data_IF_276751073911
#
_entry.id   IF_276751073911
#
_cell.length_a   1.000
_cell.length_b   1.000
_cell.length_c   1.000
_cell.angle_alpha   90.00
_cell.angle_beta   90.00
_cell.angle_gamma   90.00
#
_symmetry.space_group_name_H-M   'P 1'
#
loop_
_entity.id
_entity.type
_entity.pdbx_description
1 polymer ?
#
# COMPACT_ATOMS: atom_id res chain seq x y z
N UNK A 1 39.63 -9.07 -9.22
CA UNK A 1 39.12 -10.54 -9.67
C UNK A 1 37.95 -10.82 -8.49
N UNK A 2 37.78 -10.91 -8.00
CA UNK A 2 37.23 -11.71 -7.12
C UNK A 2 35.94 -10.36 -6.50
N UNK A 3 35.74 -9.30 -6.49
CA UNK A 3 34.57 -8.22 -6.44
C UNK A 3 33.22 -8.05 -7.75
N UNK A 4 34.18 -8.28 -9.09
CA UNK A 4 33.54 -8.31 -10.01
C UNK A 4 32.72 -9.52 -10.46
N UNK A 5 33.71 -10.44 -9.61
CA UNK A 5 32.94 -11.86 -10.01
C UNK A 5 31.10 -12.02 -8.68
N UNK A 6 31.56 -11.15 -7.86
CA UNK A 6 30.96 -11.01 -6.85
C UNK A 6 29.27 -10.32 -6.88
N UNK A 7 29.55 -8.94 -7.86
CA UNK A 7 28.48 -8.19 -8.29
C UNK A 7 28.00 -9.05 -9.62
N UNK A 8 28.18 -9.67 -10.24
CA UNK A 8 28.02 -10.57 -11.24
C UNK A 8 26.85 -12.24 -10.79
N UNK A 9 26.92 -11.87 -9.40
CA UNK A 9 26.36 -13.15 -8.85
C UNK A 9 25.34 -12.24 -8.15
N UNK A 10 25.12 -11.34 -7.70
CA UNK A 10 24.19 -10.25 -7.12
C UNK A 10 23.33 -9.73 -8.51
N UNK A 11 23.73 -9.30 -9.32
CA UNK A 11 22.99 -9.02 -10.77
C UNK A 11 22.00 -10.25 -11.47
N UNK A 12 22.83 -11.61 -11.46
CA UNK A 12 22.50 -12.95 -12.21
C UNK A 12 21.14 -13.49 -11.08
N UNK A 13 21.21 -13.20 -9.84
CA UNK A 13 20.40 -13.41 -8.70
C UNK A 13 19.11 -12.25 -8.61
N UNK A 14 19.28 -11.40 -9.09
CA UNK A 14 18.37 -10.22 -8.68
C UNK A 14 17.34 -10.23 -10.70
N UNK A 15 18.45 -10.65 -11.88
CA UNK A 15 17.67 -10.83 -13.17
C UNK A 15 16.86 -12.52 -13.23
N UNK A 16 17.35 -13.55 -12.40
CA UNK A 16 16.88 -14.85 -12.01
C UNK A 16 15.11 -14.83 -11.24
N UNK A 17 15.29 -13.53 -9.90
CA UNK A 17 14.04 -12.78 -9.47
C UNK A 17 13.19 -12.09 -10.35
N UNK A 18 13.96 -11.54 -11.27
CA UNK A 18 12.57 -11.01 -12.02
C UNK A 18 12.28 -11.44 -13.25
N UNK A 19 13.44 -12.83 -13.49
CA UNK A 19 13.10 -13.88 -14.86
C UNK A 19 11.83 -14.46 -14.14
N UNK A 20 12.28 -14.57 -12.78
CA UNK A 20 10.86 -15.84 -12.40
C UNK A 20 9.50 -15.64 -12.02
N UNK A 21 9.66 -14.26 -11.80
CA UNK A 21 8.38 -13.19 -11.34
C UNK A 21 7.98 -13.15 -12.93
N UNK A 22 8.35 -13.29 -14.10
CA UNK A 22 8.09 -13.12 -15.35
C UNK A 22 7.48 -14.57 -16.01
N UNK A 23 8.39 -15.68 -15.29
CA UNK A 23 7.58 -17.10 -15.94
C UNK A 23 6.43 -17.45 -14.84
N UNK A 24 6.10 -17.08 -14.02
CA UNK A 24 4.47 -16.53 -13.59
C UNK A 24 4.20 -15.83 -14.48
N UNK A 25 3.09 -16.26 -15.40
CA UNK A 25 2.02 -15.48 -16.11
C UNK A 25 1.25 -14.44 -14.99
N UNK A 26 1.67 -13.33 -14.79
CA UNK A 26 0.83 -12.70 -13.92
C UNK A 26 1.33 -11.09 -13.49
N UNK A 27 1.05 -10.55 -12.70
CA UNK A 27 1.20 -9.09 -12.71
C UNK A 27 1.96 -9.36 -11.04
N UNK A 28 2.56 -8.60 -10.31
CA UNK A 28 3.14 -8.45 -9.83
C UNK A 28 2.39 -8.79 -8.45
N UNK A 29 0.92 -7.92 -7.91
CA UNK A 29 0.05 -8.80 -7.38
C UNK A 29 -0.07 -10.07 -7.33
N UNK A 30 -0.32 -10.96 -8.52
CA UNK A 30 -0.70 -12.25 -8.62
C UNK A 30 0.16 -12.94 -8.15
N UNK A 31 1.87 -12.43 -8.22
CA UNK A 31 2.86 -13.00 -7.72
C UNK A 31 2.87 -13.30 -6.07
N UNK A 32 1.80 -11.96 -5.33
CA UNK A 32 1.98 -11.86 -4.66
C UNK A 32 1.01 -12.97 -3.50
N UNK A 33 0.07 -12.77 -4.23
CA UNK A 33 -1.09 -13.80 -3.64
C UNK A 33 -0.73 -14.96 -3.88
N UNK A 34 0.05 -15.87 -4.64
CA UNK A 34 0.04 -16.52 -4.68
C UNK A 34 1.39 -17.50 -3.58
N UNK A 35 2.59 -16.45 -3.70
CA UNK A 35 3.48 -16.86 -2.57
C UNK A 35 3.10 -16.70 -1.21
N UNK A 36 2.05 -15.56 -0.80
CA UNK A 36 1.05 -15.45 0.56
C UNK A 36 0.39 -16.46 0.57
N UNK A 37 -0.38 -17.23 -0.20
CA UNK A 37 -1.08 -18.55 0.13
C UNK A 37 -0.22 -19.47 -0.12
N UNK A 38 0.73 -19.61 -0.79
CA UNK A 38 2.12 -21.00 -0.33
C UNK A 38 2.33 -21.04 1.12
N UNK A 39 2.24 -19.49 1.99
CA UNK A 39 2.34 -19.56 3.26
C UNK A 39 1.36 -19.63 3.87
N UNK A 40 0.85 -20.13 3.39
CA UNK A 40 -0.98 -20.48 4.25
C UNK A 40 -1.91 -19.14 4.37
N UNK A 41 -1.07 -18.13 4.00
CA UNK A 41 -2.09 -17.02 4.35
C UNK A 41 -2.50 -16.43 2.86
N UNK A 42 -4.07 -16.14 2.90
CA UNK A 42 -5.05 -15.92 2.11
C UNK A 42 -5.63 -14.38 2.45
N UNK A 43 -4.43 -14.02 0.75
CA UNK A 43 -4.59 -12.30 0.53
C UNK A 43 -6.22 -12.19 -0.36
N UNK A 44 -6.77 -10.80 0.02
CA UNK A 44 -7.84 -10.21 -0.72
C UNK A 44 -7.49 -9.18 -0.89
N UNK A 45 -7.19 -8.58 -2.51
CA UNK A 45 -7.17 -7.46 -2.89
C UNK A 45 -8.68 -6.68 -2.96
N UNK A 46 -8.71 -5.58 -2.95
CA UNK A 46 -10.01 -5.18 -2.92
C UNK A 46 -10.33 -4.04 -3.66
N UNK A 47 -9.15 -3.06 -3.69
CA UNK A 47 -8.94 -1.72 -4.07
C UNK A 47 -7.69 -1.62 -5.00
N UNK A 48 -7.50 -1.22 -6.54
CA UNK A 48 -6.99 -0.82 -7.00
C UNK A 48 -7.27 0.38 -7.65
N UNK A 49 -7.01 0.95 -8.99
CA UNK A 49 -7.27 1.42 -9.94
C UNK A 49 -8.65 2.59 -9.56
N UNK A 50 -8.72 4.02 -9.45
CA UNK A 50 -9.73 4.61 -9.20
C UNK A 50 -9.68 5.38 -9.80
N UNK A 51 -11.01 6.29 -10.91
CA UNK A 51 -10.71 7.16 -11.22
C UNK A 51 -10.95 8.53 -10.63
N UNK A 52 -10.58 9.29 -11.02
CA UNK A 52 -10.44 10.38 -10.09
C UNK A 52 -12.19 11.10 -10.05
N UNK A 53 -13.06 10.82 -10.84
CA UNK A 53 -14.46 10.62 -11.02
C UNK A 53 -15.05 9.79 -10.05
N UNK A 54 -14.41 8.51 -9.86
CA UNK A 54 -14.42 8.03 -8.34
C UNK A 54 -14.24 8.79 -6.86
N UNK A 55 -13.17 8.81 -6.82
CA UNK A 55 -12.65 9.64 -5.97
C UNK A 55 -13.55 10.78 -5.50
N UNK A 56 -14.18 11.35 -6.58
CA UNK A 56 -14.91 12.59 -6.26
C UNK A 56 -16.37 12.31 -5.88
N UNK A 57 -16.73 11.14 -6.17
CA UNK A 57 -18.02 10.34 -5.47
C UNK A 57 -17.94 10.16 -4.40
N UNK A 58 -16.93 9.17 -3.95
CA UNK A 58 -16.48 9.40 -2.82
C UNK A 58 -16.61 10.21 -1.60
N UNK A 59 -15.60 11.09 -2.15
CA UNK A 59 -15.84 12.80 -1.45
C UNK A 59 -17.07 13.39 -0.63
N UNK A 60 -17.66 12.99 -2.11
CA UNK A 60 -19.12 14.13 -1.80
C UNK A 60 -19.77 13.26 -1.16
N UNK A 61 -19.94 11.83 -0.64
CA UNK A 61 -20.54 11.07 0.11
C UNK A 61 -20.14 11.30 1.74
N UNK A 62 -18.47 11.51 1.61
CA UNK A 62 -17.94 11.58 3.11
C UNK A 62 -18.32 12.72 3.67
N UNK A 63 -18.58 14.00 2.35
CA UNK A 63 -18.52 15.45 2.96
C UNK A 63 -20.10 15.43 3.87
N UNK A 64 -20.73 15.12 2.92
CA UNK A 64 -22.33 14.80 3.05
C UNK A 64 -23.06 14.37 4.11
N UNK A 65 -22.01 12.43 4.92
CA UNK A 65 -22.21 11.98 5.90
C UNK A 65 -22.04 12.59 7.08
N UNK A 66 -20.87 13.84 7.43
CA UNK A 66 -20.42 14.68 7.86
C UNK A 66 -21.10 15.69 8.27
N UNK A 67 -21.99 16.24 7.42
CA UNK A 67 -22.73 17.40 7.24
C UNK A 67 -23.83 16.98 8.23
N UNK A 68 -24.48 15.29 7.70
CA UNK A 68 -25.56 15.45 8.13
C UNK A 68 -25.48 15.20 9.86
N UNK A 69 -24.24 14.73 10.29
CA UNK A 69 -23.79 14.73 11.56
C UNK A 69 -23.41 15.80 12.27
N UNK A 70 -23.81 16.86 11.72
CA UNK A 70 -23.77 18.30 12.32
C UNK A 70 -22.55 19.11 11.50
N UNK A 71 -21.92 18.59 10.91
CA UNK A 71 -20.47 19.40 10.63
C UNK A 71 -20.91 20.81 9.56
N UNK A 72 -20.84 22.17 9.45
CA UNK A 72 -20.26 23.25 8.55
C UNK A 72 -19.96 22.40 7.07
N UNK A 73 -20.23 22.74 6.20
CA UNK A 73 -19.38 22.20 5.04
C UNK A 73 -17.89 22.11 4.86
N UNK A 74 -17.30 23.48 5.64
CA UNK A 74 -15.88 23.67 5.80
C UNK A 74 -15.65 22.88 6.42
N UNK A 75 -16.22 22.48 7.62
CA UNK A 75 -15.59 21.29 8.85
C UNK A 75 -15.47 19.96 8.36
N UNK A 76 -17.09 19.73 7.45
CA UNK A 76 -16.78 18.40 6.82
C UNK A 76 -15.63 18.09 5.86
N UNK A 77 -15.59 19.01 4.85
CA UNK A 77 -14.99 19.06 3.90
C UNK A 77 -13.17 19.00 4.89
N UNK A 78 -12.86 19.35 5.79
CA UNK A 78 -11.54 19.49 6.12
C UNK A 78 -11.70 18.14 7.43
N UNK A 79 -12.57 17.57 7.56
CA UNK A 79 -12.35 15.97 8.62
C UNK A 79 -12.87 15.10 8.00
N UNK A 80 -13.18 15.29 6.16
CA UNK A 80 -13.12 14.12 5.32
C UNK A 80 -11.92 14.06 4.60
N UNK A 81 -10.41 14.44 4.85
CA UNK A 81 -9.13 14.36 4.83
C UNK A 81 -8.81 13.37 5.51
N UNK A 82 -9.23 13.11 7.08
CA UNK A 82 -9.11 11.99 7.54
C UNK A 82 -8.83 10.99 7.18
N UNK A 83 -10.04 10.57 6.43
CA UNK A 83 -10.47 9.37 6.05
C UNK A 83 -10.30 8.79 4.60
N UNK A 84 -10.49 9.97 3.67
CA UNK A 84 -10.96 10.03 2.47
C UNK A 84 -10.33 10.89 1.67
N UNK A 85 -8.75 10.93 0.81
CA UNK A 85 -8.20 11.62 0.07
C UNK A 85 -8.92 12.17 -0.84
N UNK A 86 -8.85 13.65 -0.87
CA UNK A 86 -9.28 14.29 -1.91
C UNK A 86 -9.24 13.99 -3.53
N UNK A 87 -10.59 14.49 -4.83
CA UNK A 87 -10.08 14.39 -5.99
C UNK A 87 -8.38 14.23 -6.47
N UNK A 88 -7.99 13.24 -7.26
CA UNK A 88 -7.10 13.84 -7.37
C UNK A 88 -5.52 13.80 -7.37
N UNK A 89 -5.98 13.43 -5.54
CA UNK A 89 -4.74 13.22 -4.49
C UNK A 89 -4.45 11.96 -4.08
N UNK A 90 -5.57 10.95 -4.31
CA UNK A 90 -5.60 9.34 -3.80
C UNK A 90 -4.24 8.88 -4.78
N UNK A 91 -3.75 7.84 -4.04
CA UNK A 91 -2.68 6.90 -4.69
C UNK A 91 -3.23 5.83 -5.77
N UNK A 92 -4.83 5.40 -5.00
CA UNK A 92 -5.58 5.09 -6.13
C UNK A 92 -5.80 6.18 -7.46
N UNK A 93 -5.64 7.04 -7.53
CA UNK A 93 -5.91 7.82 -8.93
C UNK A 93 -4.34 7.62 -9.44
N UNK A 94 -3.06 7.15 -9.29
CA UNK A 94 -2.12 6.92 -9.94
C UNK A 94 -2.04 5.19 -10.57
N UNK A 95 -3.30 4.79 -10.28
CA UNK A 95 -2.89 3.19 -10.75
C UNK A 95 -1.60 2.72 -9.78
N UNK A 96 -1.17 3.06 -8.62
CA UNK A 96 -0.34 2.33 -7.64
C UNK A 96 -0.63 2.23 -6.12
N UNK A 97 -1.91 2.74 -5.81
CA UNK A 97 -2.23 2.60 -4.56
C UNK A 97 -3.24 0.85 -4.81
N UNK A 98 -3.21 0.21 -3.71
CA UNK A 98 -3.22 -1.17 -3.35
C UNK A 98 -4.07 -1.51 -2.04
N UNK A 99 -5.60 -1.68 -2.13
CA UNK A 99 -6.11 -2.25 -0.38
C UNK A 99 -5.76 -3.91 -0.98
N UNK A 100 -5.68 -4.01 0.23
CA UNK A 100 -5.31 -5.51 0.40
C UNK A 100 -5.66 -6.06 1.88
N UNK A 101 -6.35 -6.88 1.93
CA UNK A 101 -7.53 -7.54 3.23
C UNK A 101 -7.38 -9.09 3.48
N UNK A 102 -7.43 -9.32 4.16
CA UNK A 102 -7.59 -11.04 4.51
C UNK A 102 -8.85 -11.73 4.32
N UNK A 103 -9.40 -13.04 3.56
CA UNK A 103 -10.55 -13.92 3.59
C UNK A 103 -11.40 -14.00 5.11
N UNK A 104 -10.57 -13.82 6.08
CA UNK A 104 -10.92 -14.08 7.44
C UNK A 104 -10.75 -12.84 8.10
N UNK A 105 -10.64 -11.87 7.45
CA UNK A 105 -11.20 -10.19 8.26
C UNK A 105 -11.11 -8.99 6.64
N UNK A 106 -12.45 -9.43 5.92
CA UNK A 106 -12.38 -8.85 4.99
C UNK A 106 -12.79 -7.15 5.38
N UNK A 107 -13.29 -6.65 6.94
CA UNK A 107 -13.55 -5.72 7.35
C UNK A 107 -11.85 -4.27 6.73
N UNK A 108 -11.98 -3.19 6.49
CA UNK A 108 -11.31 -2.33 6.47
C UNK A 108 -10.91 -1.42 7.52
N UNK A 109 -10.46 -2.07 8.75
CA UNK A 109 -10.38 -1.52 9.78
C UNK A 109 -9.00 -2.01 10.99
N UNK A 110 -8.71 -1.24 11.81
CA UNK A 110 -7.52 -1.42 12.51
C UNK A 110 -7.25 -2.67 13.14
N UNK A 111 -8.38 -3.36 12.90
CA UNK A 111 -8.12 -5.16 13.33
C UNK A 111 -7.32 -5.83 12.77
N UNK A 112 -7.38 -5.08 11.13
CA UNK A 112 -6.79 -6.24 10.15
C UNK A 112 -5.58 -6.16 10.49
N UNK A 113 -4.60 -5.07 11.61
CA UNK A 113 -3.07 -5.24 11.80
C UNK A 113 -2.66 -6.47 12.99
N UNK A 114 -3.86 -7.15 12.81
CA UNK A 114 -3.23 -8.39 14.22
C UNK A 114 -3.56 -9.27 13.26
N UNK A 115 -3.94 -9.79 12.24
CA UNK A 115 -4.36 -10.90 11.02
C UNK A 115 -2.44 -11.35 10.38
N UNK A 116 -2.74 -12.58 10.44
CA UNK A 116 -1.98 -13.10 9.94
C UNK A 116 -1.19 -12.93 8.24
N UNK A 117 -2.53 -11.84 7.63
CA UNK A 117 -2.01 -11.65 6.64
C UNK A 117 -1.44 -10.37 6.76
N UNK A 118 -1.61 -9.91 7.79
CA UNK A 118 -0.93 -7.81 7.92
C UNK A 118 0.46 -8.42 8.48
N UNK A 119 0.92 -9.42 9.24
CA UNK A 119 1.84 -9.30 9.65
C UNK A 119 2.68 -10.46 8.35
N UNK A 120 2.77 -11.01 7.57
CA UNK A 120 3.08 -11.93 6.06
C UNK A 120 3.44 -10.44 5.24
N UNK A 121 2.44 -9.67 5.20
CA UNK A 121 2.81 -8.44 3.98
C UNK A 121 3.74 -7.33 4.86
N UNK A 122 3.62 -6.84 6.18
CA UNK A 122 4.81 -6.63 7.06
C UNK A 122 6.02 -7.11 6.73
N UNK A 123 6.45 -8.23 6.97
CA UNK A 123 7.73 -8.83 6.48
C UNK A 123 8.31 -8.67 4.97
N UNK A 124 7.34 -9.23 3.88
CA UNK A 124 7.11 -9.34 2.65
C UNK A 124 7.24 -8.42 1.44
N UNK A 125 6.09 -7.68 1.95
CA UNK A 125 5.46 -6.83 0.93
C UNK A 125 6.19 -5.82 0.25
N UNK A 126 7.62 -5.55 0.45
CA UNK A 126 8.88 -4.66 0.14
C UNK A 126 9.50 -5.42 -1.04
N UNK A 127 9.44 -6.72 -1.11
CA UNK A 127 10.18 -8.07 -1.46
C UNK A 127 9.36 -7.72 -2.92
N UNK A 128 8.23 -7.36 -3.11
CA UNK A 128 7.29 -7.20 -4.34
C UNK A 128 7.01 -5.74 -4.45
N UNK A 129 8.00 -4.65 -3.88
CA UNK A 129 8.14 -3.10 -4.37
C UNK A 129 6.84 -2.57 -3.58
N UNK A 130 5.98 -3.02 -2.84
CA UNK A 130 5.29 -2.64 -2.13
C UNK A 130 5.65 -2.26 -0.48
N UNK A 131 4.72 -0.75 -0.28
CA UNK A 131 4.89 -0.09 1.16
C UNK A 131 3.72 -0.39 1.69
N UNK A 132 3.28 -0.30 3.36
CA UNK A 132 2.55 0.37 3.97
C UNK A 132 2.24 1.94 4.10
N UNK A 133 1.54 2.59 3.05
CA UNK A 133 1.37 3.62 3.06
C UNK A 133 1.07 4.87 4.50
N UNK A 134 -0.07 4.16 4.79
CA UNK A 134 -0.15 5.35 6.47
C UNK A 134 0.19 4.32 7.52
N UNK A 135 1.27 4.07 8.27
CA UNK A 135 1.92 3.43 8.95
C UNK A 135 1.22 4.19 10.57
N UNK A 136 0.68 3.58 11.81
CA UNK A 136 0.11 4.28 12.63
C UNK A 136 0.87 5.17 13.93
N UNK A 137 2.23 5.44 13.27
CA UNK A 137 3.29 6.50 14.07
C UNK A 137 4.02 7.38 13.38
N UNK A 138 3.02 7.92 11.89
CA UNK A 138 3.30 8.45 11.00
C UNK A 138 2.22 9.42 10.51
N UNK A 139 1.25 9.72 11.12
CA UNK A 139 -0.42 10.27 10.77
C UNK A 139 -0.02 11.80 10.27
N UNK A 140 1.72 11.94 11.46
CA UNK A 140 0.92 13.83 11.09
C UNK A 140 1.91 14.07 9.91
N UNK A 141 3.07 13.30 9.93
CA UNK A 141 3.50 13.50 8.38
C UNK A 141 2.75 12.61 6.82
N UNK A 142 1.89 11.98 7.81
CA UNK A 142 1.30 11.70 6.15
C UNK A 142 -0.30 11.92 5.61
N UNK A 143 -0.47 12.81 6.61
CA UNK A 143 -1.52 13.62 7.10
C UNK A 143 -2.87 12.54 6.63
N UNK A 144 -2.69 11.76 7.10
CA UNK A 144 -4.09 10.25 7.27
C UNK A 144 -4.21 9.52 8.50
N UNK A 145 -5.10 8.88 8.74
CA UNK A 145 -5.53 7.92 9.61
C UNK A 145 -4.67 6.61 9.22
N UNK A 146 -4.14 5.83 10.73
CA UNK A 146 -4.07 4.38 9.89
C UNK A 146 -4.67 3.87 9.09
N UNK A 147 -3.88 3.40 7.93
CA UNK A 147 -4.47 2.09 7.53
C UNK A 147 -3.72 0.34 7.04
N UNK A 148 -3.93 -0.26 8.13
CA UNK A 148 -3.07 -1.06 7.61
C UNK A 148 -3.23 -2.42 6.61
N UNK A 149 -4.48 -1.94 5.73
CA UNK A 149 -4.50 -2.22 4.33
C UNK A 149 -4.06 -1.72 3.18
N UNK A 150 -4.05 -0.82 3.52
CA UNK A 150 -3.59 0.47 2.03
C UNK A 150 -1.90 0.80 1.84
N UNK A 151 -1.36 -0.33 0.72
CA UNK A 151 -0.02 -0.49 0.02
C UNK A 151 0.09 0.37 -1.12
N UNK A 152 1.00 1.38 -1.06
CA UNK A 152 1.83 1.91 -2.70
C UNK A 152 2.98 1.12 -2.93
N UNK A 153 2.38 1.02 -4.05
CA UNK A 153 3.92 0.55 -4.83
C UNK A 153 4.76 1.20 -5.13
N UNK A 154 6.20 1.18 -4.89
CA UNK A 154 7.04 1.83 -5.19
C UNK A 154 8.67 1.42 -6.35
N UNK A 155 8.49 -0.26 -6.49
CA UNK A 155 9.46 -0.55 -6.98
C UNK A 155 10.50 -1.03 -5.66
N UNK A 156 10.50 -2.61 -6.03
CA UNK A 156 11.39 -3.45 -4.75
C UNK A 156 12.79 -2.51 -3.85
N UNK A 157 13.26 -1.98 -4.96
CA UNK A 157 14.66 -1.10 -4.39
C UNK A 157 14.35 -0.03 -3.22
N UNK A 158 13.42 0.56 -3.50
CA UNK A 158 12.94 1.97 -2.82
C UNK A 158 11.71 1.10 -1.60
N UNK A 159 11.06 0.06 -1.64
CA UNK A 159 10.70 -0.17 -0.77
C UNK A 159 11.30 -0.65 0.45
N UNK A 160 12.49 -1.49 0.39
CA UNK A 160 13.68 -2.10 0.84
C UNK A 160 14.02 -0.81 1.69
N UNK A 161 14.36 0.38 0.75
CA UNK A 161 15.32 1.41 1.66
C UNK A 161 14.29 1.94 2.89
N UNK A 162 13.09 2.04 2.10
CA UNK A 162 11.83 2.83 3.06
C UNK A 162 11.69 2.11 4.54
N UNK A 163 11.02 0.65 3.92
CA UNK A 163 10.97 0.06 5.22
C UNK A 163 12.53 -0.24 6.21
N UNK A 164 14.09 -0.21 5.89
CA UNK A 164 15.15 -0.33 6.82
C UNK A 164 15.21 0.97 7.15
N UNK A 165 14.60 2.19 6.87
CA UNK A 165 14.94 3.59 7.07
C UNK A 165 13.97 3.61 8.28
N UNK A 166 12.75 2.86 8.34
CA UNK A 166 11.54 3.71 9.10
C UNK A 166 10.79 4.66 8.96
N UNK A 167 11.18 5.47 7.60
CA UNK A 167 10.58 6.65 7.34
C UNK A 167 9.19 5.92 6.42
N UNK A 168 8.50 7.02 6.34
CA UNK A 168 6.67 7.29 5.42
C UNK A 168 7.22 7.96 4.19
N UNK A 169 6.44 7.87 3.22
CA UNK A 169 6.71 8.18 2.11
C UNK A 169 7.05 9.82 1.89
N UNK A 170 6.55 10.41 2.66
CA UNK A 170 6.59 11.69 2.65
C UNK A 170 7.90 12.34 3.41
N UNK A 171 8.81 11.34 3.97
CA UNK A 171 9.52 11.78 4.85
C UNK A 171 11.00 11.15 4.05
N UNK A 172 10.77 9.81 3.20
CA UNK A 172 11.49 9.16 2.35
C UNK A 172 12.27 10.46 1.17
N UNK A 173 10.89 10.83 0.51
CA UNK A 173 10.98 11.93 -0.66
C UNK A 173 11.90 13.45 -0.06
N UNK A 174 11.74 13.54 1.20
CA UNK A 174 12.12 14.84 1.67
C UNK A 174 13.69 15.05 2.10
N UNK A 175 14.21 13.72 1.66
CA UNK A 175 15.70 13.80 2.02
C UNK A 175 16.75 14.02 0.38
#
# INVERSE_FOLDING_TARGET
GAAIAEEGKKERGWLSSLLHAHEKSGTPLDVVEDDAAAAGVKLKPTNGYRSIARQQELWDARVKTLMEGGLSQADAETKAIDYTSAPGTSDHNTGLGLDIVSEDHPAKDAGFAETAAAQWLAEHAADYGFILRYPSDKTEATGMDYEPWHYRYVGSEQAHKIKESGLCLEEYLAQ
#
